data_IF_980637446534
#
_entry.id   IF_980637446534
#
_cell.length_a   1.000
_cell.length_b   1.000
_cell.length_c   1.000
_cell.angle_alpha   90.00
_cell.angle_beta   90.00
_cell.angle_gamma   90.00
#
_symmetry.space_group_name_H-M   'P 1'
#
loop_
_entity.id
_entity.type
_entity.pdbx_description
1 polymer ?
#
# COMPACT_ATOMS: atom_id res chain seq x y z
N UNK A 1 -33.20 -13.05 -17.56
CA UNK A 1 -34.19 -11.84 -17.69
C UNK A 1 -34.29 -11.31 -16.34
N UNK A 2 -35.15 -12.06 -15.85
CA UNK A 2 -36.25 -11.27 -14.52
C UNK A 2 -34.75 -11.31 -13.44
N UNK A 3 -34.03 -12.15 -13.35
CA UNK A 3 -33.21 -12.19 -11.93
C UNK A 3 -31.75 -11.23 -12.36
N UNK A 4 -31.47 -11.44 -13.72
CA UNK A 4 -30.58 -10.56 -14.35
C UNK A 4 -30.57 -8.92 -14.36
N UNK A 5 -31.88 -8.54 -14.53
CA UNK A 5 -32.29 -6.62 -14.06
C UNK A 5 -32.86 -6.69 -12.92
N UNK A 6 -33.24 -7.82 -12.25
CA UNK A 6 -33.08 -7.14 -10.52
C UNK A 6 -31.05 -7.13 -10.12
N UNK A 7 -30.42 -7.95 -10.31
CA UNK A 7 -29.11 -7.95 -9.89
C UNK A 7 -28.72 -6.59 -10.69
N UNK A 8 -28.98 -6.51 -12.13
CA UNK A 8 -28.43 -5.22 -12.07
C UNK A 8 -29.36 -3.83 -12.04
N UNK A 9 -30.17 -3.52 -11.42
CA UNK A 9 -31.41 -2.34 -10.60
C UNK A 9 -30.36 -2.43 -9.40
N UNK A 10 -30.04 -3.61 -8.44
CA UNK A 10 -29.54 -3.69 -7.24
C UNK A 10 -28.05 -3.03 -7.26
N UNK A 11 -27.42 -3.46 -8.22
CA UNK A 11 -26.22 -3.02 -8.82
C UNK A 11 -25.89 -1.78 -8.97
N UNK A 12 -26.80 -1.24 -9.76
CA UNK A 12 -26.54 0.47 -10.15
C UNK A 12 -27.36 1.38 -8.67
N UNK A 13 -28.11 0.68 -7.94
CA UNK A 13 -28.54 1.60 -6.89
C UNK A 13 -27.71 1.37 -5.46
N UNK A 14 -26.52 0.30 -5.31
CA UNK A 14 -25.94 0.08 -4.63
C UNK A 14 -24.45 1.42 -5.07
N UNK A 15 -24.08 1.31 -6.38
CA UNK A 15 -23.12 2.17 -7.03
C UNK A 15 -23.45 3.14 -6.75
N UNK A 16 -25.04 3.58 -7.17
CA UNK A 16 -24.90 5.43 -6.63
C UNK A 16 -24.64 5.94 -5.13
N UNK A 17 -25.35 4.65 -4.42
CA UNK A 17 -25.21 4.66 -3.40
C UNK A 17 -23.52 5.05 -2.41
N UNK A 18 -22.90 4.47 -3.30
CA UNK A 18 -21.21 3.96 -2.69
C UNK A 18 -20.20 6.05 -3.56
N UNK A 19 -20.83 5.95 -4.32
CA UNK A 19 -20.78 7.11 -5.02
C UNK A 19 -20.90 9.02 -3.76
N UNK A 20 -22.53 8.55 -3.86
CA UNK A 20 -22.54 9.82 -2.62
C UNK A 20 -21.84 9.77 -1.70
N UNK A 21 -21.51 8.68 -1.09
CA UNK A 21 -21.03 8.32 0.28
C UNK A 21 -19.63 8.93 0.08
N UNK A 22 -18.61 8.03 -1.12
CA UNK A 22 -17.66 9.04 -1.83
C UNK A 22 -17.25 10.08 -1.26
N UNK A 23 -18.32 11.07 -2.50
CA UNK A 23 -18.45 12.31 -2.35
C UNK A 23 -18.54 13.23 -1.05
N UNK A 24 -19.11 12.51 -0.17
CA UNK A 24 -19.66 13.02 1.03
C UNK A 24 -18.20 12.96 2.20
N UNK A 25 -17.29 11.77 2.20
CA UNK A 25 -16.08 11.59 2.85
C UNK A 25 -15.16 12.49 2.08
N UNK A 26 -14.88 13.07 0.66
CA UNK A 26 -13.76 13.68 -0.10
C UNK A 26 -14.16 15.42 0.45
N UNK A 27 -15.31 15.74 0.63
CA UNK A 27 -15.80 16.76 0.96
C UNK A 27 -15.41 16.98 2.12
N UNK A 28 -15.66 16.49 3.41
CA UNK A 28 -15.38 16.53 4.59
C UNK A 28 -13.60 16.10 4.51
N UNK A 29 -12.99 15.49 4.40
CA UNK A 29 -11.28 15.68 4.21
C UNK A 29 -10.64 16.71 3.18
N UNK A 30 -11.43 17.51 2.27
CA UNK A 30 -10.86 18.78 1.72
C UNK A 30 -11.55 19.92 2.64
N UNK A 31 -12.23 19.84 3.04
CA UNK A 31 -12.97 21.13 3.89
C UNK A 31 -13.13 21.24 5.45
N UNK A 32 -12.92 19.67 6.01
CA UNK A 32 -12.99 19.74 7.20
C UNK A 32 -12.36 20.29 8.23
N UNK A 33 -11.99 20.81 9.58
CA UNK A 33 -10.96 21.30 10.08
C UNK A 33 -10.68 20.24 11.52
N UNK A 34 -10.86 18.57 11.24
CA UNK A 34 -10.69 17.44 12.01
C UNK A 34 -8.97 17.59 12.06
N UNK A 35 -8.52 16.76 12.81
CA UNK A 35 -7.36 16.39 13.35
C UNK A 35 -6.95 15.57 11.92
N UNK A 36 -5.33 14.78 11.83
CA UNK A 36 -5.00 14.17 10.77
C UNK A 36 -5.52 12.86 11.25
N UNK A 37 -5.40 12.59 12.48
CA UNK A 37 -5.74 11.12 13.09
C UNK A 37 -7.29 11.43 12.79
N UNK A 38 -8.09 11.95 13.03
CA UNK A 38 -9.71 11.69 12.90
C UNK A 38 -10.03 11.34 11.48
N UNK A 39 -9.49 12.22 10.45
CA UNK A 39 -9.49 12.20 9.07
C UNK A 39 -9.10 11.18 8.16
N UNK A 40 -8.01 10.55 9.05
CA UNK A 40 -6.98 8.68 8.63
C UNK A 40 -8.55 8.17 9.41
N UNK A 41 -9.00 8.07 10.79
CA UNK A 41 -9.77 7.50 10.82
C UNK A 41 -11.23 6.83 9.78
N UNK A 42 -11.67 8.33 9.60
CA UNK A 42 -12.97 8.35 9.25
C UNK A 42 -12.44 7.82 7.47
N UNK A 43 -11.32 7.56 6.63
CA UNK A 43 -10.59 6.61 5.88
C UNK A 43 -10.82 5.27 5.81
N UNK A 44 -10.01 5.21 7.10
CA UNK A 44 -10.39 3.64 7.32
C UNK A 44 -11.74 3.39 7.25
N UNK A 45 -12.20 4.15 7.89
CA UNK A 45 -14.19 3.15 8.07
C UNK A 45 -14.77 3.32 6.55
N UNK A 46 -14.57 4.17 5.63
CA UNK A 46 -14.70 3.94 4.57
C UNK A 46 -14.64 2.59 3.59
N UNK A 47 -13.06 2.74 3.91
CA UNK A 47 -12.38 1.53 3.27
C UNK A 47 -12.97 -0.28 3.88
N UNK A 48 -13.15 0.12 5.41
CA UNK A 48 -13.23 -1.29 5.97
C UNK A 48 -15.27 -1.48 5.32
N UNK A 49 -15.63 -0.45 5.51
CA UNK A 49 -17.29 -0.49 4.99
C UNK A 49 -17.38 -1.33 3.20
N UNK A 50 -16.27 -0.88 2.28
CA UNK A 50 -16.85 -0.80 0.72
C UNK A 50 -15.68 -1.99 0.38
N UNK A 51 -14.73 -2.31 1.69
CA UNK A 51 -13.12 -3.48 0.72
C UNK A 51 -12.83 -2.50 0.17
N UNK A 52 -12.16 -0.96 0.53
CA UNK A 52 -11.19 -0.80 -1.10
C UNK A 52 -9.85 -0.03 -0.15
N UNK A 53 -8.49 -0.28 -0.78
CA UNK A 53 -7.50 0.09 -0.26
C UNK A 53 -7.88 1.48 -0.35
N UNK A 54 -7.10 1.62 0.78
CA UNK A 54 -6.71 3.19 1.48
C UNK A 54 -6.00 4.13 0.29
N UNK A 55 -4.74 3.81 -0.54
CA UNK A 55 -4.33 4.28 -1.95
C UNK A 55 -5.39 4.70 -2.81
N UNK A 56 -6.52 4.17 -2.39
CA UNK A 56 -7.49 4.58 -4.08
C UNK A 56 -8.46 5.63 -3.56
N UNK A 57 -8.53 6.10 -1.87
CA UNK A 57 -9.38 6.96 -1.59
C UNK A 57 -8.56 8.06 -1.80
N UNK A 58 -7.25 8.00 -1.53
CA UNK A 58 -5.91 8.97 -1.65
C UNK A 58 -6.44 9.68 -3.26
N UNK A 59 -6.23 8.75 -4.27
CA UNK A 59 -6.03 8.97 -5.81
C UNK A 59 -7.23 9.80 -6.00
N UNK A 60 -8.16 9.42 -5.48
CA UNK A 60 -10.14 9.94 -5.83
C UNK A 60 -9.81 11.29 -5.09
N UNK A 61 -9.41 11.02 -3.83
CA UNK A 61 -9.24 12.61 -2.85
C UNK A 61 -7.85 13.72 -4.12
N UNK A 62 -7.19 13.87 -4.67
CA UNK A 62 -6.60 14.16 -5.33
C UNK A 62 -6.62 14.35 -6.50
N UNK A 63 -7.37 13.81 -7.02
CA UNK A 63 -8.54 14.15 -8.62
C UNK A 63 -9.90 15.32 -7.84
N UNK A 64 -10.57 14.93 -6.93
CA UNK A 64 -11.67 15.86 -6.13
C UNK A 64 -10.89 17.12 -5.95
N UNK A 65 -9.40 17.22 -5.43
CA UNK A 65 -9.13 18.28 -5.30
C UNK A 65 -8.95 19.48 -5.64
N UNK A 66 -8.70 18.71 -7.38
CA UNK A 66 -8.06 19.35 -8.37
C UNK A 66 -9.61 19.91 -9.01
N UNK A 67 -10.54 19.23 -9.38
CA UNK A 67 -11.41 19.29 -10.53
C UNK A 67 -13.06 19.18 -9.57
N UNK A 68 -12.68 19.45 -8.47
CA UNK A 68 -14.25 19.38 -7.59
C UNK A 68 -15.23 18.50 -8.07
N UNK A 69 -15.01 16.85 -8.70
CA UNK A 69 -15.84 16.33 -9.41
C UNK A 69 -15.29 14.78 -8.74
N UNK A 70 -15.85 13.87 -8.66
CA UNK A 70 -15.36 12.63 -8.78
C UNK A 70 -15.75 12.06 -10.46
N UNK A 71 -14.27 11.92 -11.37
CA UNK A 71 -13.99 11.19 -12.83
C UNK A 71 -14.70 9.77 -12.31
N UNK A 72 -15.63 9.41 -12.54
CA UNK A 72 -16.06 7.75 -12.85
C UNK A 72 -15.03 7.15 -14.21
N UNK A 73 -14.34 7.95 -14.67
CA UNK A 73 -13.37 7.54 -15.43
C UNK A 73 -12.07 7.36 -15.42
N UNK A 74 -11.65 7.30 -14.34
CA UNK A 74 -10.00 6.80 -13.43
C UNK A 74 -11.19 5.39 -13.56
N UNK A 75 -10.02 4.72 -14.26
CA UNK A 75 -10.28 3.27 -14.07
C UNK A 75 -9.61 2.70 -12.65
N UNK A 76 -10.18 2.98 -11.64
CA UNK A 76 -9.69 3.09 -10.23
C UNK A 76 -9.93 1.24 -10.12
N UNK A 77 -10.47 0.48 -11.26
CA UNK A 77 -10.68 -1.12 -11.07
C UNK A 77 -9.46 -1.41 -11.61
N UNK A 78 -8.29 -0.55 -11.98
CA UNK A 78 -7.34 -1.20 -13.48
C UNK A 78 -7.17 -2.33 -12.29
N UNK A 79 -6.97 -3.73 -12.71
CA UNK A 79 -6.70 -4.98 -12.09
C UNK A 79 -4.92 -4.44 -11.64
N UNK A 80 -4.59 -4.31 -10.45
CA UNK A 80 -2.87 -5.00 -9.98
C UNK A 80 -2.49 -5.42 -11.22
N UNK A 81 -1.56 -5.47 -12.31
CA UNK A 81 -0.50 -6.09 -13.14
C UNK A 81 -0.26 -7.60 -12.74
N UNK A 82 0.04 -7.86 -11.01
CA UNK A 82 -0.19 -9.03 -10.43
C UNK A 82 -1.24 -9.86 -9.89
N UNK A 83 -2.38 -9.63 -9.63
CA UNK A 83 -3.70 -9.29 -9.57
C UNK A 83 -4.28 -11.56 -9.61
N UNK A 84 -3.68 -11.51 -10.64
CA UNK A 84 -4.37 -13.01 -11.03
C UNK A 84 -3.20 -13.60 -11.05
N UNK A 85 -1.66 -13.51 -11.35
CA UNK A 85 -0.75 -14.09 -10.87
C UNK A 85 -0.81 -14.75 -9.55
N UNK A 86 -0.92 -13.55 -8.44
CA UNK A 86 -0.84 -13.50 -6.81
C UNK A 86 -1.57 -14.79 -6.63
N UNK A 87 -2.90 -14.32 -7.20
CA UNK A 87 -4.05 -15.70 -6.93
C UNK A 87 -4.04 -16.65 -7.00
N UNK A 88 -2.97 -17.09 -8.14
CA UNK A 88 -2.79 -18.33 -8.67
C UNK A 88 -1.47 -19.35 -7.82
N UNK A 89 -0.87 -18.34 -7.43
CA UNK A 89 0.71 -18.55 -6.73
C UNK A 89 0.04 -18.93 -5.32
N UNK A 90 -0.82 -18.45 -4.71
CA UNK A 90 -1.59 -18.39 -3.40
C UNK A 90 -2.20 -19.67 -3.54
N UNK A 91 -2.92 -19.75 -4.13
CA UNK A 91 -3.74 -21.41 -4.65
C UNK A 91 -3.12 -22.79 -4.63
N UNK A 92 -1.18 -22.22 -5.00
CA UNK A 92 -0.61 -23.29 -5.19
C UNK A 92 0.37 -23.26 -3.94
N UNK A 93 0.73 -22.26 -3.03
CA UNK A 93 1.51 -22.36 -2.16
C UNK A 93 0.45 -23.51 -1.12
N UNK A 94 -0.79 -23.22 -0.71
CA UNK A 94 -1.66 -24.22 0.15
C UNK A 94 -1.80 -25.44 -0.55
N UNK A 95 -1.19 -25.89 -1.51
CA UNK A 95 -1.10 -27.15 -1.94
C UNK A 95 -0.10 -27.53 -1.44
N UNK A 96 0.44 -26.67 -1.19
CA UNK A 96 2.54 -27.48 -1.30
C UNK A 96 3.02 -27.27 0.42
N UNK A 97 2.16 -26.67 1.02
CA UNK A 97 2.88 -26.71 2.44
C UNK A 97 2.68 -27.65 3.47
N UNK A 98 1.60 -28.89 2.86
CA UNK A 98 1.24 -30.00 3.76
C UNK A 98 1.56 -30.76 3.28
N UNK A 99 2.60 -30.39 1.96
CA UNK A 99 3.83 -31.46 1.56
C UNK A 99 5.28 -31.38 1.84
N UNK A 100 5.78 -30.28 2.77
CA UNK A 100 6.99 -30.13 3.23
C UNK A 100 7.19 -31.22 4.26
N UNK A 101 8.48 -31.79 4.24
CA UNK A 101 9.15 -32.22 5.18
C UNK A 101 9.02 -31.56 6.73
N UNK A 102 8.60 -32.25 7.76
CA UNK A 102 8.88 -31.75 9.18
C UNK A 102 9.51 -30.84 9.35
N UNK A 103 11.17 -30.82 9.27
CA UNK A 103 12.06 -30.08 9.73
C UNK A 103 11.90 -29.38 8.73
N UNK A 104 11.25 -28.89 7.80
CA UNK A 104 11.07 -27.59 6.58
C UNK A 104 10.17 -27.27 7.52
N UNK A 105 9.41 -27.49 7.95
CA UNK A 105 8.40 -26.69 8.09
C UNK A 105 8.61 -25.44 9.30
N UNK A 106 9.58 -25.68 9.64
CA UNK A 106 9.99 -24.72 10.46
C UNK A 106 10.56 -23.48 9.84
N UNK A 107 11.92 -24.07 8.90
CA UNK A 107 12.16 -22.79 7.65
C UNK A 107 11.29 -22.24 7.02
N UNK A 108 10.15 -22.91 6.94
CA UNK A 108 8.87 -22.43 5.98
C UNK A 108 8.46 -21.33 6.59
N UNK A 109 8.25 -21.30 8.13
CA UNK A 109 7.67 -20.63 9.00
C UNK A 109 8.81 -18.64 8.98
N UNK A 110 10.05 -19.40 9.54
CA UNK A 110 10.68 -18.54 9.49
C UNK A 110 10.79 -17.28 8.12
N UNK A 111 10.47 -17.98 6.71
CA UNK A 111 10.50 -17.78 5.48
C UNK A 111 9.56 -16.65 5.36
N UNK A 112 8.08 -17.05 6.20
CA UNK A 112 6.98 -16.20 6.26
C UNK A 112 7.10 -14.73 6.67
N UNK A 113 8.09 -15.12 8.10
CA UNK A 113 8.25 -13.98 9.02
C UNK A 113 8.89 -12.81 8.11
N UNK A 114 10.04 -13.52 7.44
CA UNK A 114 10.70 -12.59 6.57
C UNK A 114 10.05 -11.85 5.45
N UNK A 115 9.31 -12.51 4.85
CA UNK A 115 8.52 -11.76 3.89
C UNK A 115 7.32 -11.05 4.36
N UNK A 116 7.01 -11.22 5.59
CA UNK A 116 5.95 -10.10 6.12
C UNK A 116 6.84 -8.70 6.38
N UNK A 117 8.22 -9.23 7.26
CA UNK A 117 8.92 -8.00 7.65
C UNK A 117 9.58 -6.94 6.29
N UNK A 118 9.84 -7.66 5.40
CA UNK A 118 10.11 -7.02 4.23
C UNK A 118 8.96 -6.28 3.52
N UNK A 119 7.79 -7.06 3.32
CA UNK A 119 6.82 -6.16 2.74
C UNK A 119 6.32 -4.82 3.56
N UNK A 120 6.71 -5.37 5.12
CA UNK A 120 5.95 -3.87 5.89
C UNK A 120 6.81 -3.02 5.71
N UNK A 121 8.53 -3.16 5.26
CA UNK A 121 9.33 -2.26 5.07
C UNK A 121 8.94 -1.88 3.64
N UNK A 122 9.27 -2.19 3.20
CA UNK A 122 8.57 -2.22 1.33
C UNK A 122 7.79 -1.18 1.19
N UNK A 123 6.55 -1.35 2.32
CA UNK A 123 5.09 -0.26 2.37
C UNK A 123 5.65 0.73 2.87
N UNK A 124 6.38 0.81 4.10
CA UNK A 124 6.90 1.83 4.63
C UNK A 124 8.01 3.03 3.81
N UNK A 125 8.76 2.20 3.09
CA UNK A 125 9.51 3.08 1.91
C UNK A 125 8.50 3.92 1.27
N UNK A 126 7.42 3.14 0.36
CA UNK A 126 6.57 3.34 -0.24
C UNK A 126 5.78 4.76 -0.11
N UNK A 127 5.37 4.77 1.53
CA UNK A 127 4.59 5.58 2.16
C UNK A 127 5.69 6.87 2.37
N UNK A 128 6.68 6.88 2.93
CA UNK A 128 7.92 7.76 3.63
C UNK A 128 7.47 8.44 1.67
N UNK A 129 7.89 7.82 0.84
CA UNK A 129 7.92 8.70 -0.53
C UNK A 129 7.07 9.50 -1.11
N UNK A 130 6.01 8.94 -0.68
CA UNK A 130 4.84 10.40 -1.01
C UNK A 130 4.64 11.24 -0.47
N UNK A 131 4.91 10.88 1.00
CA UNK A 131 5.30 11.52 1.97
C UNK A 131 6.09 12.77 2.20
N UNK A 132 7.19 12.29 1.76
CA UNK A 132 8.06 13.39 1.20
C UNK A 132 7.90 14.40 0.00
N UNK A 133 7.13 13.88 -0.78
CA UNK A 133 6.98 14.34 -2.15
C UNK A 133 5.68 15.54 -1.27
N UNK A 134 4.82 14.64 -0.61
CA UNK A 134 3.36 15.92 -0.17
C UNK A 134 4.53 16.89 0.47
N UNK A 135 5.30 16.80 1.59
CA UNK A 135 5.90 18.01 2.32
C UNK A 135 6.72 18.80 1.53
N UNK A 136 7.23 18.58 0.69
CA UNK A 136 8.38 19.49 -0.41
C UNK A 136 7.04 20.29 -1.35
N UNK A 137 6.18 19.72 -1.83
CA UNK A 137 5.10 19.94 -2.84
C UNK A 137 4.25 20.99 -2.08
N UNK A 138 3.71 21.15 -0.65
CA UNK A 138 2.88 21.57 -0.23
C UNK A 138 3.15 23.50 -0.12
N UNK A 139 2.01 23.59 -0.72
CA UNK A 139 2.51 25.54 -0.51
C UNK A 139 3.03 26.04 -2.15
N UNK A 140 3.58 24.90 -2.79
CA UNK A 140 4.03 25.14 -3.68
C UNK A 140 3.56 25.50 -5.04
N UNK A 141 3.86 27.29 -5.54
CA UNK A 141 2.79 28.17 -6.32
C UNK A 141 3.62 27.23 -7.67
N UNK A 142 4.98 26.42 -7.80
CA UNK A 142 5.34 26.07 -9.14
C UNK A 142 5.22 24.68 -9.47
N UNK A 143 4.31 24.31 -10.20
CA UNK A 143 4.53 22.70 -10.48
C UNK A 143 5.80 22.26 -10.50
N UNK A 144 6.46 21.23 -9.84
CA UNK A 144 7.88 20.24 -9.46
C UNK A 144 7.33 19.27 -10.81
N UNK A 145 8.26 19.51 -12.09
CA UNK A 145 8.44 18.80 -13.51
C UNK A 145 8.76 17.73 -13.04
N UNK A 146 9.88 17.42 -11.74
CA UNK A 146 10.85 16.69 -11.56
C UNK A 146 10.35 15.21 -11.04
N UNK A 147 9.66 14.57 -11.28
CA UNK A 147 9.56 12.86 -10.34
C UNK A 147 10.53 12.49 -10.59
N UNK A 148 11.64 12.73 -10.91
CA UNK A 148 13.00 11.99 -11.11
C UNK A 148 14.04 11.66 -9.66
N UNK A 149 13.64 12.92 -9.11
CA UNK A 149 14.15 12.94 -7.51
C UNK A 149 13.98 12.73 -6.47
N UNK A 150 12.32 11.81 -6.48
CA UNK A 150 12.11 11.37 -5.78
C UNK A 150 11.83 9.83 -6.07
N UNK A 151 12.11 9.28 -7.30
CA UNK A 151 12.43 8.01 -8.12
C UNK A 151 13.87 7.85 -7.30
N UNK A 152 15.12 8.45 -8.14
CA UNK A 152 16.19 8.35 -7.10
C UNK A 152 16.43 8.48 -6.28
N UNK A 153 15.75 8.95 -5.10
CA UNK A 153 15.90 8.30 -3.44
C UNK A 153 15.55 7.34 -3.47
N UNK A 154 14.29 7.11 -4.05
CA UNK A 154 13.61 5.26 -3.33
C UNK A 154 14.88 4.12 -3.90
N UNK A 155 15.12 4.41 -5.51
CA UNK A 155 16.51 3.48 -6.14
C UNK A 155 17.51 3.04 -5.33
N UNK A 156 17.80 4.70 -4.69
CA UNK A 156 18.97 4.48 -3.87
C UNK A 156 18.80 3.69 -2.26
N UNK A 157 17.71 3.84 -2.00
CA UNK A 157 17.12 3.06 -0.68
C UNK A 157 17.09 1.83 -1.02
N UNK A 158 16.38 1.17 -1.99
CA UNK A 158 16.23 -0.06 -2.20
C UNK A 158 17.66 -0.88 -2.53
N UNK A 159 18.37 -0.24 -3.15
CA UNK A 159 19.91 -1.06 -3.78
C UNK A 159 20.78 -0.89 -2.43
N UNK A 160 20.73 -0.21 -1.14
CA UNK A 160 21.07 -0.37 -0.03
C UNK A 160 20.35 -1.48 0.60
N UNK A 161 19.49 -1.81 0.33
CA UNK A 161 18.55 -2.38 0.98
C UNK A 161 18.88 -3.76 0.61
N UNK A 162 19.11 -4.44 -0.85
CA UNK A 162 19.95 -5.21 -1.20
C UNK A 162 20.85 -5.29 -1.12
N UNK A 163 21.59 -4.53 -0.81
CA UNK A 163 23.30 -4.88 -0.64
C UNK A 163 23.33 -5.54 0.90
N UNK A 164 22.62 -4.93 2.00
CA UNK A 164 22.84 -5.53 3.00
C UNK A 164 22.00 -6.54 3.17
N UNK A 165 21.02 -6.83 2.31
CA UNK A 165 20.34 -8.10 2.62
C UNK A 165 21.36 -9.19 1.71
N UNK A 166 22.37 -8.82 0.57
CA UNK A 166 23.26 -9.78 -0.35
C UNK A 166 24.38 -10.08 0.82
N UNK A 167 24.82 -9.11 1.68
CA UNK A 167 25.58 -9.60 2.28
C UNK A 167 25.40 -10.20 3.61
N UNK A 168 24.49 -10.13 3.91
CA UNK A 168 24.15 -11.20 5.48
C UNK A 168 23.23 -12.15 5.11
N UNK A 169 22.82 -12.50 3.88
CA UNK A 169 22.77 -14.05 3.25
C UNK A 169 23.68 -14.66 3.55
N UNK A 170 23.56 -15.94 4.31
CA UNK A 170 24.43 -17.05 4.67
C UNK A 170 24.30 -18.29 5.25
N UNK A 171 24.30 -19.67 4.44
CA UNK A 171 24.06 -20.54 4.68
C UNK A 171 23.82 -20.82 6.76
N UNK A 172 22.61 -21.18 6.73
CA UNK A 172 22.16 -21.33 8.21
C UNK A 172 20.88 -21.11 8.63
N UNK A 173 20.53 -20.46 9.90
CA UNK A 173 19.18 -20.38 10.05
C UNK A 173 18.78 -18.91 9.99
N UNK A 174 17.70 -19.29 8.59
CA UNK A 174 16.65 -17.90 8.32
C UNK A 174 16.49 -16.78 9.79
N UNK A 175 16.14 -17.30 11.10
CA UNK A 175 15.89 -16.81 12.08
C UNK A 175 17.02 -15.90 12.15
N UNK A 176 18.36 -15.82 12.11
CA UNK A 176 19.62 -15.57 12.30
C UNK A 176 19.81 -14.03 11.12
N UNK A 177 19.27 -14.41 9.92
CA UNK A 177 19.03 -13.75 9.16
C UNK A 177 18.34 -12.51 9.38
N UNK A 178 17.24 -12.74 9.86
CA UNK A 178 16.07 -12.17 10.20
C UNK A 178 16.42 -10.90 11.24
N UNK A 179 17.40 -11.52 12.70
CA UNK A 179 17.57 -10.70 13.78
C UNK A 179 18.91 -9.79 13.18
N UNK A 180 19.59 -10.05 12.12
CA UNK A 180 20.58 -8.85 11.48
C UNK A 180 19.52 -7.72 10.64
N UNK A 181 19.21 -8.23 9.93
CA UNK A 181 18.18 -7.53 8.90
C UNK A 181 16.93 -6.41 9.84
N UNK A 182 16.52 -6.88 11.14
CA UNK A 182 15.65 -6.00 11.83
C UNK A 182 16.75 -5.19 12.69
N UNK A 183 17.91 -5.60 13.05
CA UNK A 183 19.04 -5.06 13.58
C UNK A 183 19.39 -3.75 12.82
N UNK A 184 20.05 -4.11 11.30
CA UNK A 184 20.05 -2.96 10.64
C UNK A 184 19.03 -2.39 10.16
N UNK A 185 17.87 -2.49 10.21
CA UNK A 185 16.28 -1.71 10.26
C UNK A 185 16.61 -0.73 11.32
N UNK A 186 16.26 -0.88 12.47
CA UNK A 186 16.53 -0.24 13.65
C UNK A 186 17.74 1.06 13.32
N UNK A 187 18.67 0.87 13.13
CA UNK A 187 19.71 1.55 13.07
C UNK A 187 19.37 2.62 11.96
N UNK A 188 18.80 1.73 10.93
CA UNK A 188 17.97 3.02 9.23
C UNK A 188 17.12 3.62 9.61
N UNK A 189 16.50 3.17 10.88
CA UNK A 189 15.12 4.06 11.03
C UNK A 189 15.48 5.36 12.16
N UNK A 190 16.90 5.06 12.83
CA UNK A 190 17.35 6.30 13.48
C UNK A 190 17.55 7.37 12.71
N UNK A 191 18.61 6.79 11.59
CA UNK A 191 18.71 7.88 10.58
C UNK A 191 17.78 8.53 10.06
N UNK A 192 16.61 8.27 9.60
CA UNK A 192 15.45 8.88 9.02
C UNK A 192 14.64 9.36 9.64
N UNK A 193 14.29 9.24 11.05
CA UNK A 193 13.63 10.22 12.25
C UNK A 193 14.82 11.64 12.26
N UNK A 194 16.21 11.33 11.76
CA UNK A 194 16.67 13.16 11.62
C UNK A 194 16.21 13.79 9.84
N UNK A 195 15.42 13.29 9.53
CA UNK A 195 14.63 13.54 8.51
C UNK A 195 13.38 13.80 8.54
N UNK A 196 12.18 13.49 9.51
CA UNK A 196 11.11 13.27 9.91
C UNK A 196 10.71 14.75 10.59
#
# INVERSE_FOLDING_TARGET
>A
MLIEEINHTISTEQSGYEEKECLELLNRLSKGKETPEARREEVLNYCRRHSYPEKQVWRRLSVYTQTGEIKPDLDLKAPLFFDSQIKKMRERIILLIDKLPEDTQADFRNLLDFTDLFQDRMMFLSDLLLYLFLEREKGSFKSSEDISKYLDFFHQKLFREFEFIQEIIQPGSVKNFILEYTGWLADKFLDMEALL
#
